data_IF_184648494546
#
_entry.id   IF_184648494546
#
_cell.length_a   1.000
_cell.length_b   1.000
_cell.length_c   1.000
_cell.angle_alpha   90.00
_cell.angle_beta   90.00
_cell.angle_gamma   90.00
#
_symmetry.space_group_name_H-M   'P 1'
#
loop_
_entity.id
_entity.type
_entity.pdbx_description
1 polymer ?
#
# COMPACT_ATOMS: atom_id res chain seq x y z
N UNK A 1 48.59 -44.25 70.65
CA UNK A 1 47.56 -44.60 69.88
C UNK A 1 47.59 -44.18 68.34
N UNK A 2 48.33 -44.55 67.75
CA UNK A 2 48.42 -44.66 65.84
C UNK A 2 47.10 -45.01 64.97
N UNK A 3 47.09 -43.81 64.36
CA UNK A 3 46.38 -43.63 63.17
C UNK A 3 47.39 -43.03 61.90
N UNK A 4 47.53 -44.28 60.94
CA UNK A 4 48.50 -43.40 59.96
C UNK A 4 47.73 -42.20 58.90
N UNK A 5 48.75 -41.45 58.57
CA UNK A 5 48.05 -40.57 57.47
C UNK A 5 48.71 -41.26 56.05
N UNK A 6 48.03 -41.82 55.38
CA UNK A 6 48.19 -42.58 53.88
C UNK A 6 48.25 -41.00 52.69
N UNK A 7 49.48 -40.88 52.94
CA UNK A 7 49.82 -39.87 51.31
C UNK A 7 49.83 -40.09 49.87
N UNK A 8 48.37 -39.83 49.35
CA UNK A 8 48.41 -39.82 47.84
C UNK A 8 48.76 -39.02 47.48
N UNK A 9 50.02 -38.77 46.21
CA UNK A 9 50.93 -37.76 46.28
C UNK A 9 49.75 -37.17 44.60
N UNK A 10 49.87 -36.35 44.91
CA UNK A 10 49.40 -35.52 43.47
C UNK A 10 50.39 -35.77 42.73
N UNK A 11 50.43 -36.02 41.33
CA UNK A 11 50.95 -35.89 40.18
C UNK A 11 50.82 -34.50 39.50
N UNK A 12 52.05 -34.36 38.53
CA UNK A 12 51.99 -32.85 38.36
C UNK A 12 50.86 -32.54 37.41
N UNK A 13 50.64 -30.71 37.73
CA UNK A 13 49.43 -30.61 36.81
C UNK A 13 50.08 -29.71 35.66
N UNK A 14 49.80 -30.62 34.20
CA UNK A 14 50.63 -30.33 32.93
C UNK A 14 49.59 -29.11 32.39
N UNK A 15 50.48 -27.99 32.14
CA UNK A 15 50.23 -26.70 31.82
C UNK A 15 49.96 -27.05 29.71
N UNK A 16 48.38 -25.89 30.17
CA UNK A 16 47.54 -26.49 28.74
C UNK A 16 48.29 -26.15 27.45
N UNK A 17 48.06 -27.24 26.80
CA UNK A 17 48.27 -27.27 25.47
C UNK A 17 47.22 -26.79 24.74
N UNK A 18 47.75 -26.13 23.63
CA UNK A 18 46.29 -25.81 22.59
C UNK A 18 44.64 -26.27 22.51
N UNK A 19 43.90 -25.95 22.72
CA UNK A 19 42.44 -27.20 22.43
C UNK A 19 42.88 -28.04 21.09
N UNK A 20 43.13 -29.48 21.42
CA UNK A 20 42.98 -30.54 20.25
C UNK A 20 41.64 -30.31 19.95
N UNK A 21 41.18 -29.85 19.04
CA UNK A 21 39.41 -29.88 18.40
C UNK A 21 39.54 -31.53 17.48
N UNK A 22 40.45 -32.49 17.36
CA UNK A 22 40.00 -33.70 16.72
C UNK A 22 40.32 -34.22 18.05
N UNK A 23 39.70 -34.29 19.38
CA UNK A 23 39.01 -35.60 19.67
C UNK A 23 37.65 -35.28 20.04
N UNK A 24 37.01 -34.45 19.48
CA UNK A 24 35.77 -33.77 19.69
C UNK A 24 35.05 -34.87 18.43
N UNK A 25 35.68 -35.38 17.57
CA UNK A 25 34.94 -36.08 15.91
C UNK A 25 34.81 -37.49 16.62
N UNK A 26 34.71 -38.05 17.44
CA UNK A 26 34.36 -39.52 18.11
C UNK A 26 33.23 -40.04 18.82
N UNK A 27 32.77 -39.17 18.58
CA UNK A 27 31.22 -39.02 19.51
C UNK A 27 30.38 -40.03 18.23
N UNK A 28 30.03 -41.00 18.70
CA UNK A 28 29.14 -42.35 18.05
C UNK A 28 27.77 -42.29 17.85
N UNK A 29 27.34 -41.42 17.86
CA UNK A 29 26.33 -40.91 17.76
C UNK A 29 26.33 -40.28 16.43
N UNK A 30 27.45 -39.31 15.75
CA UNK A 30 27.30 -38.67 14.63
C UNK A 30 27.46 -39.42 13.30
N UNK A 31 28.14 -40.55 13.41
CA UNK A 31 28.87 -41.05 12.20
C UNK A 31 28.27 -42.09 11.13
N UNK A 32 26.32 -41.67 11.55
CA UNK A 32 25.76 -42.35 10.64
C UNK A 32 25.19 -41.39 9.63
N UNK A 33 25.15 -40.24 8.98
CA UNK A 33 25.57 -39.66 8.21
C UNK A 33 26.75 -39.63 6.99
N UNK A 34 28.09 -39.63 7.14
CA UNK A 34 29.01 -40.15 6.41
C UNK A 34 28.88 -40.92 5.73
N UNK A 35 28.51 -42.36 6.73
CA UNK A 35 28.30 -43.88 6.26
C UNK A 35 27.36 -43.76 4.84
N UNK A 36 25.92 -43.59 4.92
CA UNK A 36 24.44 -43.03 4.28
C UNK A 36 25.33 -42.54 2.92
N UNK A 37 25.73 -41.39 2.72
CA UNK A 37 26.52 -40.57 1.97
C UNK A 37 27.71 -41.08 0.86
N UNK A 38 28.47 -42.13 1.50
CA UNK A 38 29.52 -42.57 1.15
C UNK A 38 29.23 -44.01 0.70
N UNK A 39 27.68 -44.50 1.29
CA UNK A 39 27.00 -46.26 0.46
C UNK A 39 27.31 -45.97 -0.83
N UNK A 40 28.11 -47.10 -0.99
CA UNK A 40 27.62 -48.05 -2.98
C UNK A 40 26.68 -48.46 -2.47
N UNK A 41 25.56 -48.87 -2.08
CA UNK A 41 24.34 -49.78 -2.17
C UNK A 41 23.64 -48.44 -3.45
N UNK A 42 22.62 -49.04 -4.18
CA UNK A 42 22.42 -48.53 -5.36
C UNK A 42 20.81 -48.13 -4.79
N UNK A 43 20.50 -48.19 -3.54
CA UNK A 43 18.94 -48.25 -2.78
C UNK A 43 19.84 -47.05 -1.75
N UNK A 44 20.62 -46.51 -1.47
CA UNK A 44 21.51 -45.46 -1.01
C UNK A 44 21.38 -44.29 -1.92
N UNK A 45 21.50 -44.18 -3.17
CA UNK A 45 22.07 -43.64 -4.62
C UNK A 45 20.37 -42.76 -4.24
N UNK A 46 19.68 -44.22 -4.79
CA UNK A 46 18.33 -43.91 -5.13
C UNK A 46 18.02 -42.65 -4.20
N UNK A 47 18.06 -42.74 -3.06
CA UNK A 47 17.09 -42.54 -1.65
C UNK A 47 17.89 -41.20 -1.69
N UNK A 48 19.04 -41.21 -1.64
CA UNK A 48 19.75 -39.58 -1.89
C UNK A 48 19.60 -38.47 -3.01
N UNK A 49 19.21 -39.63 -4.17
CA UNK A 49 18.80 -38.59 -5.33
C UNK A 49 17.23 -37.94 -4.74
N UNK A 50 16.34 -39.16 -4.74
CA UNK A 50 14.64 -38.44 -3.98
C UNK A 50 14.93 -37.08 -3.01
N UNK A 51 15.83 -37.48 -2.23
CA UNK A 51 16.24 -36.67 -1.30
C UNK A 51 16.44 -35.12 -1.51
N UNK A 52 17.50 -34.97 -2.31
CA UNK A 52 18.15 -33.92 -3.14
C UNK A 52 16.58 -33.39 -3.91
N UNK A 53 15.68 -34.31 -4.63
CA UNK A 53 14.90 -33.63 -5.81
C UNK A 53 13.86 -33.65 -4.25
N UNK A 54 13.58 -33.68 -3.30
CA UNK A 54 12.73 -33.21 -2.86
C UNK A 54 13.18 -31.67 -2.01
N UNK A 55 14.17 -31.75 -1.18
CA UNK A 55 14.92 -30.66 -0.88
C UNK A 55 15.05 -29.45 -2.08
N UNK A 56 15.22 -29.89 -3.14
CA UNK A 56 15.06 -28.96 -4.76
C UNK A 56 13.32 -27.78 -4.76
N UNK A 57 12.39 -29.19 -4.79
CA UNK A 57 11.10 -28.87 -4.63
C UNK A 57 10.70 -27.98 -3.70
N UNK A 58 11.35 -28.11 -2.74
CA UNK A 58 11.28 -27.18 -1.01
C UNK A 58 11.29 -25.76 -1.03
N UNK A 59 13.22 -25.53 -1.68
CA UNK A 59 13.83 -24.69 -1.73
C UNK A 59 12.73 -24.07 -2.83
N UNK A 60 12.41 -24.67 -3.91
CA UNK A 60 11.78 -23.70 -5.01
C UNK A 60 10.56 -23.16 -4.62
N UNK A 61 9.26 -23.89 -3.46
CA UNK A 61 8.24 -23.75 -3.16
C UNK A 61 8.39 -22.62 -2.47
N UNK A 62 9.54 -22.75 -1.31
CA UNK A 62 10.02 -21.06 -0.51
C UNK A 62 10.36 -20.15 -1.81
N UNK A 63 11.19 -20.35 -2.38
CA UNK A 63 11.52 -19.02 -3.02
C UNK A 63 10.34 -18.66 -3.77
N UNK A 64 9.22 -19.18 -4.18
CA UNK A 64 8.03 -18.80 -4.79
C UNK A 64 7.37 -18.05 -3.81
N UNK A 65 7.32 -18.56 -2.66
CA UNK A 65 6.02 -18.23 -1.45
C UNK A 65 6.91 -16.77 -1.04
N UNK A 66 8.49 -16.56 -1.07
CA UNK A 66 8.99 -15.19 -0.35
C UNK A 66 8.81 -14.17 -1.84
N UNK A 67 8.72 -14.69 -2.92
CA UNK A 67 8.54 -13.62 -3.77
C UNK A 67 7.25 -12.87 -3.90
N UNK A 68 6.03 -13.91 -3.80
CA UNK A 68 4.77 -13.76 -3.91
C UNK A 68 4.45 -12.83 -2.71
N UNK A 69 5.19 -13.24 -1.50
CA UNK A 69 4.98 -12.28 -0.38
C UNK A 69 5.87 -11.07 -0.37
N UNK A 70 6.88 -11.11 -0.90
CA UNK A 70 7.45 -9.42 -1.50
C UNK A 70 6.76 -8.68 -2.23
N UNK A 71 6.38 -9.13 -3.28
CA UNK A 71 5.84 -8.29 -4.46
C UNK A 71 4.47 -8.26 -4.34
N UNK A 72 3.70 -9.20 -3.50
CA UNK A 72 2.06 -8.97 -3.07
C UNK A 72 1.60 -7.23 -3.08
N UNK A 73 0.79 -6.47 -3.66
CA UNK A 73 0.68 -5.61 -3.93
C UNK A 73 -0.22 -5.43 -2.04
N UNK A 74 -0.36 -3.88 -1.65
CA UNK A 74 -0.95 -4.15 -0.60
C UNK A 74 -2.72 -4.19 -0.80
N UNK A 75 -3.53 -4.53 -0.08
CA UNK A 75 -4.94 -4.78 0.17
C UNK A 75 -5.09 -2.99 0.31
N UNK A 76 -5.07 -2.31 0.89
CA UNK A 76 -5.26 -1.09 1.32
C UNK A 76 -4.23 0.16 0.83
N UNK A 77 -3.52 0.13 -0.60
CA UNK A 77 -2.37 1.27 -0.49
C UNK A 77 -3.16 2.60 -0.27
N UNK A 78 -1.85 3.26 0.62
CA UNK A 78 -1.66 4.91 0.47
C UNK A 78 -1.24 5.31 -0.64
N UNK A 79 -1.98 5.53 -1.30
CA UNK A 79 -1.75 6.43 -2.67
C UNK A 79 -1.03 7.94 -2.65
N UNK A 80 -1.47 8.43 -1.11
CA UNK A 80 -0.48 9.96 -1.29
C UNK A 80 -0.84 9.38 0.52
N UNK A 81 0.53 9.51 0.72
CA UNK A 81 1.25 9.57 1.84
C UNK A 81 1.13 11.12 2.56
N UNK A 82 0.75 11.98 3.02
CA UNK A 82 1.02 13.28 3.04
C UNK A 82 0.10 14.19 2.56
N UNK A 83 0.51 15.56 2.46
CA UNK A 83 -0.70 16.45 1.96
C UNK A 83 -0.19 16.86 1.02
N UNK A 84 -0.77 17.54 -0.19
CA UNK A 84 -0.35 18.15 -1.57
C UNK A 84 -1.00 19.31 -1.36
N UNK A 85 -0.20 20.38 -2.54
CA UNK A 85 -1.60 21.58 -2.66
C UNK A 85 -2.60 21.29 -3.91
N UNK A 86 -3.92 21.38 -3.42
CA UNK A 86 -4.29 20.40 -4.25
C UNK A 86 -4.75 21.15 -5.45
N UNK A 87 -4.24 22.54 -5.85
CA UNK A 87 -4.01 23.05 -7.41
C UNK A 87 -2.94 22.31 -8.50
N UNK A 88 -2.54 21.52 -7.76
CA UNK A 88 -1.46 20.93 -8.31
C UNK A 88 -1.67 19.14 -8.80
N UNK A 89 -1.71 19.26 -9.94
CA UNK A 89 -1.94 18.12 -10.53
C UNK A 89 -1.29 16.80 -10.17
N UNK A 90 -1.73 15.40 -9.41
CA UNK A 90 -0.70 14.36 -9.56
C UNK A 90 -1.35 12.64 -10.14
N UNK A 91 -1.12 12.23 -10.96
CA UNK A 91 -1.10 11.12 -11.69
C UNK A 91 -0.01 9.84 -10.54
N UNK A 92 -1.40 8.59 -10.33
CA UNK A 92 -0.63 7.88 -10.06
C UNK A 92 -0.99 6.77 -10.87
N UNK A 93 -0.21 6.16 -11.11
CA UNK A 93 -0.18 4.83 -12.48
C UNK A 93 0.00 3.59 -11.63
N UNK A 94 -1.20 3.00 -12.13
CA UNK A 94 -1.52 1.55 -11.72
C UNK A 94 -0.83 0.71 -12.37
N UNK A 95 -0.09 0.71 -13.29
CA UNK A 95 0.79 0.05 -14.48
C UNK A 95 1.75 -0.99 -13.71
N UNK A 96 2.08 -1.87 -13.04
CA UNK A 96 3.15 -2.21 -12.05
C UNK A 96 4.54 -2.57 -13.04
N UNK A 97 4.59 -2.10 -14.12
CA UNK A 97 5.82 -2.00 -14.85
C UNK A 97 6.42 -0.39 -14.58
N UNK A 98 5.48 0.33 -14.47
CA UNK A 98 6.04 1.68 -14.48
C UNK A 98 6.75 1.96 -12.92
N UNK A 99 7.91 3.32 -13.10
CA UNK A 99 8.40 3.21 -11.96
C UNK A 99 7.63 4.15 -10.95
N UNK A 100 7.55 3.40 -9.66
CA UNK A 100 6.89 4.52 -8.84
C UNK A 100 5.48 4.30 -8.37
N UNK A 101 4.64 3.35 -9.77
CA UNK A 101 3.63 2.88 -9.65
C UNK A 101 3.04 2.73 -7.93
N UNK A 102 1.65 2.61 -7.84
CA UNK A 102 1.04 2.13 -6.99
C UNK A 102 -0.59 1.71 -7.21
N UNK A 103 0.08 -0.03 -7.62
CA UNK A 103 -1.12 -0.72 -8.22
C UNK A 103 -2.28 -0.87 -6.84
N UNK A 104 -3.27 -0.30 -7.53
CA UNK A 104 -4.61 -0.75 -6.98
C UNK A 104 -5.00 -2.15 -6.82
N UNK A 105 -4.96 -3.01 -6.43
CA UNK A 105 -5.52 -4.53 -6.09
C UNK A 105 -7.34 -4.62 -6.96
N UNK A 106 -7.51 -5.58 -7.53
CA UNK A 106 -9.43 -5.86 -7.63
C UNK A 106 -10.12 -5.17 -6.41
N UNK A 107 -11.64 -5.14 -5.87
CA UNK A 107 -12.07 -5.39 -5.08
C UNK A 107 -12.45 -6.58 -4.47
N UNK A 108 -12.81 -7.18 -3.47
CA UNK A 108 -13.30 -7.86 -2.95
C UNK A 108 -14.63 -8.05 -3.12
N UNK A 109 -14.91 -9.60 -3.54
CA UNK A 109 -16.21 -9.77 -3.84
C UNK A 109 -17.04 -10.78 -2.51
N UNK A 110 -17.39 -9.99 -1.46
CA UNK A 110 -18.04 -10.66 -0.70
C UNK A 110 -19.21 -11.26 -0.97
N UNK A 111 -20.10 -12.24 0.01
CA UNK A 111 -20.98 -13.17 -0.36
C UNK A 111 -22.34 -11.98 -1.04
N UNK A 112 -22.17 -11.03 -0.59
CA UNK A 112 -23.01 -9.70 -0.86
C UNK A 112 -22.22 -8.85 -2.10
N UNK A 113 -21.82 -9.14 -2.73
CA UNK A 113 -20.91 -8.90 -3.78
C UNK A 113 -19.81 -7.67 -4.04
N UNK A 114 -19.37 -6.97 -5.38
CA UNK A 114 -19.00 -6.03 -5.15
C UNK A 114 -18.35 -4.81 -4.07
N UNK A 115 -17.24 -5.14 -3.01
CA UNK A 115 -17.15 -4.01 -2.03
C UNK A 115 -15.82 -3.56 -2.23
N UNK A 116 -15.51 -2.03 -1.89
CA UNK A 116 -14.36 -1.02 -1.90
C UNK A 116 -14.68 -0.16 -1.25
N UNK A 117 -13.74 0.83 -0.54
CA UNK A 117 -13.16 2.11 -0.13
C UNK A 117 -12.44 2.81 -0.24
N UNK A 118 -13.17 4.00 -0.55
CA UNK A 118 -11.63 5.61 -0.76
C UNK A 118 -11.99 6.10 0.56
N UNK A 119 -11.08 6.29 0.77
CA UNK A 119 -10.73 7.73 2.16
C UNK A 119 -9.76 9.16 1.53
N UNK A 120 -10.20 10.41 1.81
CA UNK A 120 -9.61 11.33 1.55
C UNK A 120 -9.70 12.47 2.54
N UNK A 121 -8.42 13.00 2.88
CA UNK A 121 -8.57 14.13 3.69
C UNK A 121 -8.87 15.39 2.97
N UNK A 122 -9.49 16.85 2.94
CA UNK A 122 -9.74 17.74 2.02
C UNK A 122 -9.27 19.09 3.04
N UNK A 123 -9.00 20.02 2.43
CA UNK A 123 -9.23 21.23 3.17
C UNK A 123 -9.56 22.45 1.95
N UNK A 124 -10.06 22.96 2.31
CA UNK A 124 -10.95 24.13 0.91
C UNK A 124 -11.02 25.47 1.75
N UNK A 125 -9.92 26.06 1.59
CA UNK A 125 -9.71 27.54 1.46
C UNK A 125 -10.51 28.82 1.04
N UNK A 126 -10.60 28.74 -0.24
CA UNK A 126 -11.11 29.47 -1.69
C UNK A 126 -12.03 28.92 -1.89
N UNK A 127 -13.49 29.43 -2.22
CA UNK A 127 -14.39 28.60 -2.77
C UNK A 127 -14.79 29.17 -3.99
N UNK A 128 -14.04 30.74 -4.70
CA UNK A 128 -14.32 31.45 -5.38
C UNK A 128 -12.98 31.04 -6.74
N UNK A 129 -12.30 30.41 -5.96
CA UNK A 129 -11.55 29.75 -7.29
C UNK A 129 -12.19 28.82 -7.96
N UNK A 130 -12.38 29.30 -9.22
CA UNK A 130 -13.02 28.57 -10.31
C UNK A 130 -14.19 27.94 -10.29
N UNK A 131 -14.70 28.91 -9.34
CA UNK A 131 -16.17 29.48 -9.24
C UNK A 131 -17.34 28.31 -10.32
N UNK A 132 -17.26 29.18 -11.45
CA UNK A 132 -18.13 28.48 -12.57
C UNK A 132 -17.48 27.15 -12.97
N UNK A 133 -16.86 26.05 -12.21
CA UNK A 133 -15.89 24.68 -13.25
C UNK A 133 -16.40 23.91 -12.25
N UNK A 134 -16.37 22.67 -12.05
CA UNK A 134 -16.29 21.82 -11.23
C UNK A 134 -14.79 21.72 -10.98
N UNK A 135 -14.51 21.67 -10.03
CA UNK A 135 -13.47 21.71 -8.67
C UNK A 135 -13.18 20.19 -8.65
N UNK A 136 -12.13 19.23 -9.48
CA UNK A 136 -11.54 17.93 -9.52
C UNK A 136 -10.78 17.77 -8.15
N UNK A 137 -11.45 16.60 -7.23
CA UNK A 137 -10.39 16.06 -6.30
C UNK A 137 -9.75 14.41 -6.63
N UNK A 138 -10.38 14.00 -7.04
CA UNK A 138 -9.71 12.69 -7.62
C UNK A 138 -10.70 12.08 -8.54
N UNK A 139 -10.14 11.07 -8.99
CA UNK A 139 -10.90 10.05 -9.90
C UNK A 139 -10.28 9.12 -10.63
N UNK A 140 -10.50 7.82 -10.37
CA UNK A 140 -10.49 6.40 -11.16
C UNK A 140 -10.30 6.16 -12.62
N UNK A 141 -9.41 6.31 -13.09
CA UNK A 141 -10.31 6.59 -14.79
C UNK A 141 -9.19 6.81 -16.09
N UNK A 142 -9.70 7.64 -17.00
CA UNK A 142 -8.75 8.47 -17.90
C UNK A 142 -8.70 9.61 -17.90
N UNK A 143 -7.98 10.06 -18.19
CA UNK A 143 -6.63 11.79 -18.64
C UNK A 143 -8.03 12.56 -19.28
N UNK A 144 -9.08 12.02 -19.52
CA UNK A 144 -10.29 12.91 -20.61
C UNK A 144 -10.89 13.96 -19.72
N UNK A 145 -10.69 15.39 -19.37
CA UNK A 145 -11.17 15.99 -18.49
C UNK A 145 -11.99 17.16 -19.41
N UNK A 146 -13.02 17.80 -19.21
CA UNK A 146 -14.36 18.27 -19.83
C UNK A 146 -13.50 19.71 -19.23
N UNK A 147 -12.97 20.44 -21.03
CA UNK A 147 -12.38 22.08 -20.53
C UNK A 147 -13.88 22.35 -20.88
N UNK A 148 -14.93 22.40 -21.50
CA UNK A 148 -15.97 23.30 -22.49
C UNK A 148 -17.53 22.72 -22.08
N UNK A 149 -18.22 23.90 -22.22
CA UNK A 149 -19.65 23.61 -21.95
C UNK A 149 -19.94 22.99 -20.16
N UNK A 150 -21.49 23.03 -19.88
CA UNK A 150 -21.62 22.97 -18.49
C UNK A 150 -20.85 21.63 -17.72
N UNK A 151 -19.99 21.33 -18.13
CA UNK A 151 -19.62 19.52 -17.79
C UNK A 151 -17.88 20.22 -17.59
N UNK A 152 -17.41 21.42 -17.30
CA UNK A 152 -15.65 21.59 -16.98
C UNK A 152 -15.64 21.40 -15.85
N UNK A 153 -14.37 20.85 -16.26
CA UNK A 153 -14.01 20.03 -14.73
C UNK A 153 -14.28 18.84 -14.74
N UNK A 154 -15.03 17.93 -14.75
CA UNK A 154 -15.51 16.69 -14.94
C UNK A 154 -14.90 16.11 -15.80
N UNK A 155 -14.12 14.96 -15.16
CA UNK A 155 -13.74 13.28 -16.42
C UNK A 155 -14.82 12.91 -17.04
N UNK A 156 -14.56 12.66 -18.03
CA UNK A 156 -15.77 11.38 -18.58
C UNK A 156 -15.10 10.71 -19.72
N UNK A 157 -15.81 9.22 -19.61
CA UNK A 157 -16.62 8.85 -19.20
C UNK A 157 -16.08 7.73 -18.08
N UNK A 158 -14.78 8.15 -17.85
CA UNK A 158 -14.40 6.94 -16.16
C UNK A 158 -14.57 7.67 -15.20
N UNK A 159 -15.09 6.94 -14.48
CA UNK A 159 -14.97 7.20 -13.06
C UNK A 159 -15.37 6.49 -12.51
N UNK A 160 -14.31 5.72 -11.28
CA UNK A 160 -14.58 4.54 -10.54
C UNK A 160 -14.10 4.38 -9.17
N UNK A 161 -14.19 5.41 -8.39
CA UNK A 161 -15.09 6.57 -7.89
C UNK A 161 -14.21 7.54 -8.77
N UNK A 162 -15.05 8.80 -8.79
CA UNK A 162 -15.25 10.30 -9.11
C UNK A 162 -15.38 11.59 -7.94
N UNK A 163 -14.79 12.04 -7.50
CA UNK A 163 -14.90 13.20 -6.39
C UNK A 163 -14.40 14.86 -6.76
N UNK A 164 -15.90 15.76 -6.83
CA UNK A 164 -15.55 16.48 -7.33
C UNK A 164 -16.25 18.10 -6.02
N UNK A 165 -16.00 19.03 -6.32
CA UNK A 165 -16.64 20.30 -5.86
C UNK A 165 -17.25 20.79 -6.51
N UNK A 166 -18.77 21.36 -6.29
CA UNK A 166 -19.69 21.65 -7.83
C UNK A 166 -19.51 23.31 -7.90
N UNK A 167 -19.71 23.44 -9.23
CA UNK A 167 -19.57 25.08 -9.48
C UNK A 167 -20.95 26.03 -8.37
N UNK A 168 -20.86 27.28 -8.19
CA UNK A 168 -21.48 27.72 -7.07
C UNK A 168 -21.61 27.32 -6.39
N UNK A 169 -21.98 26.19 -5.64
CA UNK A 169 -22.64 25.44 -4.22
C UNK A 169 -21.20 25.04 -3.49
N UNK A 170 -20.78 25.06 -2.53
CA UNK A 170 -19.98 24.35 -1.81
C UNK A 170 -20.51 22.62 -1.27
N UNK A 171 -20.73 22.14 -2.59
CA UNK A 171 -21.21 20.62 -2.11
C UNK A 171 -20.24 19.90 -2.87
N UNK A 172 -20.15 18.91 -2.05
CA UNK A 172 -19.69 17.42 -2.98
C UNK A 172 -20.59 16.78 -3.82
N UNK A 173 -19.90 16.05 -5.14
CA UNK A 173 -20.69 15.52 -6.25
C UNK A 173 -19.35 14.22 -6.02
N UNK A 174 -20.45 13.00 -5.80
CA UNK A 174 -19.48 11.49 -6.00
C UNK A 174 -20.02 10.82 -7.30
N UNK A 175 -19.31 10.50 -8.83
CA UNK A 175 -20.02 10.17 -9.78
C UNK A 175 -19.35 8.71 -9.69
N UNK A 176 -19.93 7.40 -9.96
CA UNK A 176 -19.55 6.14 -10.11
C UNK A 176 -20.29 5.68 -11.61
N UNK A 177 -19.69 5.08 -12.39
CA UNK A 177 -19.89 4.28 -13.67
C UNK A 177 -20.17 2.97 -13.09
N UNK A 178 -21.70 2.69 -13.27
CA UNK A 178 -22.60 1.60 -13.03
C UNK A 178 -22.39 1.26 -14.51
N UNK A 179 -23.30 -0.81 -14.75
CA UNK A 179 -23.32 -0.76 -15.62
C UNK A 179 -24.15 -0.86 -16.69
N UNK A 180 -25.54 0.15 -15.54
CA UNK A 180 -26.62 0.68 -16.27
C UNK A 180 -26.67 2.58 -16.60
N UNK A 181 -25.93 2.90 -15.73
CA UNK A 181 -25.62 4.14 -15.90
C UNK A 181 -24.13 5.19 -15.77
N UNK A 182 -23.11 5.25 -16.87
CA UNK A 182 -22.38 5.53 -17.01
C UNK A 182 -21.80 6.58 -16.11
N UNK A 183 -22.74 7.88 -16.29
CA UNK A 183 -22.70 9.17 -14.92
C UNK A 183 -23.58 8.74 -14.20
N UNK A 184 -23.24 8.15 -12.71
CA UNK A 184 -24.60 8.56 -11.92
C UNK A 184 -23.72 9.19 -10.47
N UNK A 185 -24.60 10.37 -10.23
CA UNK A 185 -23.91 11.40 -9.72
C UNK A 185 -25.14 11.34 -8.15
N UNK A 186 -24.13 11.56 -6.91
CA UNK A 186 -24.14 11.32 -5.51
C UNK A 186 -23.94 12.75 -5.40
N UNK A 187 -25.11 14.36 -4.79
CA UNK A 187 -24.63 14.75 -4.09
C UNK A 187 -24.60 15.07 -2.51
N UNK A 188 -23.68 15.42 -1.92
CA UNK A 188 -23.65 16.31 -0.80
C UNK A 188 -23.55 17.12 -0.18
N UNK A 189 -24.47 17.83 0.27
CA UNK A 189 -24.53 19.16 0.52
C UNK A 189 -23.38 20.02 1.60
N UNK A 190 -23.55 21.03 1.71
CA UNK A 190 -22.66 21.62 2.65
C UNK A 190 -21.72 21.52 3.66
N UNK A 191 -20.65 21.38 2.52
CA UNK A 191 -18.80 20.85 2.32
C UNK A 191 -18.54 22.12 3.67
N UNK A 192 -17.55 22.14 4.81
CA UNK A 192 -17.19 22.76 5.78
C UNK A 192 -16.60 23.70 4.74
N UNK A 193 -16.09 24.32 5.46
CA UNK A 193 -15.10 25.80 4.64
C UNK A 193 -13.80 26.07 5.67
N UNK A 194 -12.60 26.37 5.24
CA UNK A 194 -11.36 26.15 6.37
C UNK A 194 -11.22 25.45 7.15
N UNK A 195 -11.26 24.92 7.16
CA UNK A 195 -11.14 22.65 8.12
C UNK A 195 -11.35 21.67 7.16
N UNK A 196 -9.93 20.84 8.09
CA UNK A 196 -9.88 19.25 7.80
C UNK A 196 -11.26 18.96 7.43
N UNK A 197 -11.38 18.07 6.21
CA UNK A 197 -12.78 16.99 6.29
C UNK A 197 -12.41 16.24 5.64
N UNK A 198 -12.38 14.92 6.62
CA UNK A 198 -12.53 13.52 6.02
C UNK A 198 -13.54 13.23 4.88
N UNK A 199 -13.46 12.59 3.53
CA UNK A 199 -14.35 11.83 3.18
C UNK A 199 -13.84 10.44 2.96
N UNK A 200 -15.12 10.04 2.85
CA UNK A 200 -15.34 8.27 2.77
C UNK A 200 -16.26 7.97 1.81
N UNK A 201 -15.91 7.60 0.98
CA UNK A 201 -16.55 7.01 -0.33
C UNK A 201 -16.53 5.13 -0.38
N UNK A 202 -17.52 4.72 0.62
CA UNK A 202 -17.74 3.30 0.85
C UNK A 202 -19.08 2.54 -0.09
N UNK A 203 -18.29 1.81 -0.70
CA UNK A 203 -19.42 0.79 -1.86
C UNK A 203 -19.54 -0.57 -0.85
N UNK A 204 -20.94 -1.39 -0.33
CA UNK A 204 -21.37 -2.13 0.13
C UNK A 204 -21.93 -2.87 -0.82
N UNK A 205 -22.51 -4.28 -0.30
CA UNK A 205 -23.84 -5.10 -1.04
C UNK A 205 -24.12 -4.72 -2.64
N UNK A 206 -23.12 -5.03 -3.44
CA UNK A 206 -22.50 -4.68 -4.67
C UNK A 206 -23.39 -3.00 -5.09
N UNK A 207 -24.56 -2.68 -4.64
CA UNK A 207 -24.66 -1.05 -4.97
C UNK A 207 -25.09 -0.42 -4.49
N UNK A 208 -24.92 -0.30 -2.68
CA UNK A 208 -24.93 0.51 -1.72
C UNK A 208 -23.87 1.23 -1.80
N UNK A 209 -24.00 3.10 -1.78
CA UNK A 209 -22.97 3.48 -1.93
C UNK A 209 -23.10 4.98 -0.87
N UNK A 210 -22.31 4.60 0.27
CA UNK A 210 -22.03 5.28 1.73
C UNK A 210 -21.27 6.42 1.49
N UNK A 211 -21.38 7.78 1.86
CA UNK A 211 -20.86 8.66 2.07
C UNK A 211 -20.68 9.36 3.45
N UNK A 212 -19.45 9.52 3.94
CA UNK A 212 -18.99 9.32 5.33
C UNK A 212 -18.59 10.73 5.63
N UNK A 213 -18.46 11.80 6.00
CA UNK A 213 -18.15 13.20 6.22
C UNK A 213 -17.86 12.93 7.69
N UNK A 214 -16.32 13.31 8.06
CA UNK A 214 -15.58 12.99 8.95
C UNK A 214 -16.32 11.85 10.40
N UNK A 215 -16.45 10.78 9.83
CA UNK A 215 -16.69 9.97 10.35
C UNK A 215 -18.67 9.50 10.59
N UNK A 216 -19.31 10.46 10.18
CA UNK A 216 -20.62 10.13 9.98
C UNK A 216 -21.36 10.03 8.54
N UNK A 217 -21.94 9.36 8.23
CA UNK A 217 -22.59 9.02 7.67
C UNK A 217 -24.03 10.12 6.62
N UNK A 218 -23.57 10.57 6.11
CA UNK A 218 -23.96 12.38 5.55
C UNK A 218 -24.92 11.48 4.31
N UNK A 219 -24.52 10.13 3.26
CA UNK A 219 -25.96 9.66 2.46
C UNK A 219 -25.77 8.85 2.50
N UNK A 220 -26.66 7.82 2.09
CA UNK A 220 -26.54 6.53 1.84
C UNK A 220 -27.21 6.64 0.28
N UNK A 221 -26.40 5.97 -0.88
CA UNK A 221 -27.65 5.72 -2.03
C UNK A 221 -27.65 4.79 -2.68
N UNK A 222 -28.07 4.29 -3.46
CA UNK A 222 -28.58 3.21 -3.73
C UNK A 222 -28.28 3.12 -5.21
N UNK A 223 -27.28 2.64 -5.89
CA UNK A 223 -26.96 2.60 -7.22
C UNK A 223 -28.18 1.82 -8.40
N UNK A 224 -28.28 2.22 -9.23
CA UNK A 224 -28.91 1.26 -10.30
C UNK A 224 -28.16 0.22 -10.37
N UNK A 225 -27.12 0.20 -10.76
CA UNK A 225 -26.59 -1.35 -10.71
C UNK A 225 -25.07 -1.30 -10.16
N UNK A 226 -24.69 -2.35 -10.46
CA UNK A 226 -23.12 -3.08 -9.78
C UNK A 226 -22.41 -1.88 -10.37
N UNK A 227 -21.66 -1.20 -9.90
CA UNK A 227 -20.16 -0.24 -10.19
C UNK A 227 -19.24 -1.24 -10.82
N UNK A 228 -19.04 -0.35 -12.15
CA UNK A 228 -17.92 -1.09 -12.95
C UNK A 228 -16.67 -1.08 -12.38
N UNK A 229 -15.52 -1.85 -12.45
CA UNK A 229 -14.05 -2.27 -11.99
C UNK A 229 -13.79 -1.13 -13.28
N UNK A 230 -12.37 -0.58 -12.83
CA UNK A 230 -11.84 0.43 -13.53
C UNK A 230 -10.16 0.25 -13.27
N UNK A 231 -9.58 -0.07 -14.23
CA UNK A 231 -8.02 -0.41 -14.30
C UNK A 231 -7.25 0.71 -14.64
N UNK A 232 -8.09 1.97 -14.87
CA UNK A 232 -7.33 3.35 -15.66
C UNK A 232 -6.80 4.14 -14.37
N UNK A 233 -5.34 4.86 -14.10
CA UNK A 233 -4.67 5.41 -13.25
C UNK A 233 -5.72 6.34 -12.67
N UNK A 234 -5.08 6.52 -11.16
CA UNK A 234 -5.91 7.32 -10.14
C UNK A 234 -5.36 9.20 -10.69
N UNK A 235 -5.59 9.86 -11.17
CA UNK A 235 -5.64 11.44 -10.76
C UNK A 235 -6.35 12.19 -9.81
N UNK A 236 -5.03 13.29 -9.30
CA UNK A 236 -5.51 14.04 -8.47
C UNK A 236 -5.73 15.82 -8.85
N UNK A 237 -6.45 16.52 -8.20
CA UNK A 237 -6.49 17.92 -8.54
C UNK A 237 -5.81 18.15 -10.10
N UNK A 238 -6.82 17.20 -11.17
CA UNK A 238 -6.51 17.09 -12.25
C UNK A 238 -7.55 19.22 -13.02
N UNK A 239 -7.06 19.29 -13.89
CA UNK A 239 -7.66 21.05 -14.56
C UNK A 239 -7.97 22.20 -13.45
N UNK A 240 -6.14 22.12 -12.69
CA UNK A 240 -6.05 22.89 -11.56
C UNK A 240 -6.96 22.62 -10.29
N UNK A 241 -7.61 21.87 -10.03
CA UNK A 241 -7.96 21.57 -8.73
C UNK A 241 -9.21 22.12 -7.91
N UNK A 242 -8.77 22.44 -6.61
CA UNK A 242 -9.05 23.21 -5.80
C UNK A 242 -8.59 24.53 -5.02
N UNK A 243 -8.72 25.04 -4.56
CA UNK A 243 -8.12 26.10 -3.90
C UNK A 243 -8.28 25.22 -2.52
N UNK A 244 -6.31 25.07 -1.58
CA UNK A 244 -6.58 24.04 -0.18
C UNK A 244 -5.77 23.06 -0.82
N UNK A 245 -5.82 21.95 0.31
CA UNK A 245 -4.62 21.11 0.43
C UNK A 245 -5.48 19.38 0.41
N UNK A 246 -5.39 18.30 -0.25
CA UNK A 246 -5.51 16.97 0.04
C UNK A 246 -4.28 16.24 0.44
N UNK A 247 -5.16 15.52 1.50
CA UNK A 247 -3.97 14.46 2.43
C UNK A 247 -5.10 13.10 2.71
N UNK A 248 -4.06 12.01 2.24
CA UNK A 248 -3.91 10.83 2.50
C UNK A 248 -4.82 10.16 1.65
N UNK A 249 -4.71 9.89 0.76
CA UNK A 249 -5.76 9.60 -0.58
C UNK A 249 -5.50 8.16 -0.52
N UNK A 250 -6.61 6.99 0.41
CA UNK A 250 -6.19 6.21 0.62
C UNK A 250 -7.63 4.84 -0.15
N UNK A 251 -6.88 3.64 -0.39
CA UNK A 251 -8.18 2.63 -1.10
C UNK A 251 -8.18 1.78 -0.37
N UNK A 252 -9.20 0.78 -0.08
CA UNK A 252 -9.46 -0.24 0.57
C UNK A 252 -10.49 -1.33 -0.68
N UNK A 253 -9.94 -2.40 -0.62
CA UNK A 253 -10.47 -3.62 -1.47
C UNK A 253 -11.45 -4.09 -0.97
N UNK A 254 -12.07 -3.68 0.15
CA UNK A 254 -13.54 -4.31 0.71
C UNK A 254 -14.04 -2.92 1.24
N UNK A 255 -15.29 -3.12 1.72
CA UNK A 255 -16.21 -2.19 2.65
C UNK A 255 -15.70 -2.10 4.33
N UNK A 256 -15.21 -1.11 4.26
CA UNK A 256 -14.11 -0.86 5.79
C UNK A 256 -15.57 -0.90 7.32
N UNK A 257 -15.62 -1.66 8.28
CA UNK A 257 -16.58 -1.06 8.72
C UNK A 257 -16.18 -0.05 9.67
N UNK A 258 -17.22 0.64 10.41
CA UNK A 258 -17.70 2.04 11.17
C UNK A 258 -15.89 2.26 12.17
N UNK A 259 -15.87 1.25 12.71
CA UNK A 259 -14.27 1.25 13.76
C UNK A 259 -13.10 1.48 13.05
N UNK A 260 -12.88 1.06 11.98
CA UNK A 260 -11.87 1.66 11.18
C UNK A 260 -12.57 3.12 10.76
N UNK A 261 -13.41 2.86 10.24
CA UNK A 261 -13.74 4.35 9.78
C UNK A 261 -13.15 5.70 10.73
N UNK A 262 -13.90 5.40 11.82
CA UNK A 262 -13.24 6.26 13.24
C UNK A 262 -11.88 5.92 13.55
N UNK A 263 -11.27 4.93 13.26
CA UNK A 263 -10.28 4.97 13.30
C UNK A 263 -9.14 5.93 12.88
N UNK A 264 -9.57 6.27 10.75
CA UNK A 264 -9.10 7.34 9.83
C UNK A 264 -9.30 8.22 10.23
N UNK A 265 -10.29 8.89 11.14
CA UNK A 265 -10.74 10.05 11.79
C UNK A 265 -10.32 10.35 12.64
N UNK A 266 -10.21 9.99 13.63
CA UNK A 266 -9.51 9.56 15.24
C UNK A 266 -7.55 10.01 14.77
N UNK A 267 -7.21 9.56 13.82
CA UNK A 267 -5.82 9.51 13.32
C UNK A 267 -5.66 11.20 12.15
N UNK A 268 -6.50 11.93 12.03
CA UNK A 268 -6.75 12.91 11.53
C UNK A 268 -5.76 12.71 9.82
N UNK A 269 -5.52 14.38 8.96
CA UNK A 269 -4.92 14.02 8.42
C UNK A 269 -3.71 14.63 8.46
N UNK A 270 -2.74 13.40 7.48
CA UNK A 270 -1.05 13.49 7.49
C UNK A 270 -0.63 15.15 7.16
N UNK A 271 -0.26 16.11 7.56
CA UNK A 271 0.46 17.02 7.18
C UNK A 271 1.54 17.30 7.00
N UNK A 272 2.50 16.52 7.07
CA UNK A 272 3.95 16.41 6.01
C UNK A 272 3.38 16.61 4.40
N UNK A 273 4.09 17.98 4.11
CA UNK A 273 3.99 18.00 2.59
C UNK A 273 4.65 17.21 1.60
N UNK A 274 3.92 16.93 0.72
CA UNK A 274 4.68 16.25 -0.31
C UNK A 274 4.71 16.82 -1.98
N UNK A 275 5.95 17.01 -2.57
CA UNK A 275 5.97 17.81 -3.44
C UNK A 275 6.25 19.74 -3.41
N UNK A 276 5.77 20.20 -2.42
CA UNK A 276 6.44 21.50 -2.60
C UNK A 276 8.15 21.49 -3.04
N UNK A 277 8.98 22.84 -3.55
CA UNK A 277 9.96 21.92 -3.96
C UNK A 277 11.41 20.96 -3.94
N UNK A 278 11.33 20.02 -4.33
CA UNK A 278 11.76 19.00 -4.20
C UNK A 278 13.69 19.20 -4.65
N UNK A 279 13.88 20.55 -4.46
CA UNK A 279 15.17 21.03 -4.26
C UNK A 279 16.16 20.18 -2.89
N UNK A 280 15.27 19.26 -2.27
CA UNK A 280 15.90 18.89 -1.14
C UNK A 280 15.50 17.40 -0.88
N UNK A 281 14.88 16.42 -1.79
CA UNK A 281 14.87 15.52 -1.67
C UNK A 281 15.62 14.71 -1.72
N UNK A 282 16.64 13.50 -1.07
CA UNK A 282 16.67 13.19 -0.80
C UNK A 282 16.86 12.02 -1.80
N UNK A 283 17.20 11.99 -2.98
CA UNK A 283 17.25 10.44 -3.56
C UNK A 283 16.47 9.17 -3.03
N UNK A 284 16.06 8.01 -3.30
CA UNK A 284 16.04 6.98 -2.55
C UNK A 284 16.90 6.29 -2.00
N UNK A 285 17.24 5.48 -1.04
CA UNK A 285 17.89 4.48 -0.67
C UNK A 285 18.46 3.35 -1.67
N UNK A 286 19.79 3.67 -2.47
CA UNK A 286 20.33 2.73 -3.37
C UNK A 286 20.03 2.94 -4.92
N UNK A 287 19.34 3.83 -4.59
CA UNK A 287 19.40 4.65 -6.22
C UNK A 287 20.56 5.28 -6.55
N UNK A 288 21.01 4.72 -8.06
CA UNK A 288 22.26 5.91 -8.51
C UNK A 288 21.95 7.03 -7.80
N UNK A 289 20.89 7.99 -8.37
CA UNK A 289 20.58 9.28 -7.54
C UNK A 289 21.10 10.00 -6.39
N UNK A 290 20.98 8.70 -5.70
CA UNK A 290 21.10 8.90 -4.04
C UNK A 290 23.00 8.71 -3.61
N UNK A 291 23.94 8.10 -4.67
CA UNK A 291 25.21 7.99 -4.88
C UNK A 291 26.25 9.39 -5.09
N UNK A 292 25.14 10.15 -5.85
CA UNK A 292 25.66 11.45 -6.65
C UNK A 292 25.27 12.41 -6.09
N UNK A 293 24.14 12.50 -5.20
CA UNK A 293 23.70 13.92 -4.96
C UNK A 293 24.51 14.03 -3.75
N UNK A 294 25.11 12.92 -3.47
CA UNK A 294 26.63 13.87 -2.49
C UNK A 294 27.59 14.88 -2.81
N UNK A 295 27.92 14.78 -4.52
CA UNK A 295 29.23 15.31 -4.82
C UNK A 295 28.28 16.41 -5.63
N UNK A 296 27.29 17.19 -5.61
CA UNK A 296 27.26 18.48 -6.27
C UNK A 296 27.10 19.71 -5.11
N UNK A 297 26.58 19.40 -3.34
CA UNK A 297 26.89 20.32 -2.90
C UNK A 297 28.15 20.40 -2.25
N UNK A 298 29.13 20.35 -2.91
CA UNK A 298 30.45 21.11 -2.60
C UNK A 298 30.79 22.60 -3.17
N UNK A 299 30.05 22.63 -4.28
CA UNK A 299 30.57 23.65 -5.17
C UNK A 299 29.02 24.89 -5.62
N UNK A 300 28.32 25.26 -4.46
CA UNK A 300 27.74 26.26 -4.31
C UNK A 300 27.74 26.94 -2.77
#
# INVERSE_FOLDING_TARGET
MSYLFNNNSLGPVSEGGPLNISSYSSNKYVSGSPSFLQSNSLVAKFAFLIMVLILFILALRLGAWLLTWVFTPSSSPILINGMINAKQMMRIEQDPSAPGSKPIIRSVNENAGLEFTWSVWMFVDDFTYKQNEYKHVFHKGNDNINLSGDSIGLNYPNNGPGLYITPHTNNLLVIMNTFDKIKEEVTIKDLPMNKWVSVIIRVSNQHVLDVYINGVLTKRYQLKSVPKQNYGDVFVSMNGGFSGYTSELRYFDSAIGTNRIQSIVDAGPNMKMIGGDMTGTKPQYLSSRWYFAGTNDMYN
#
